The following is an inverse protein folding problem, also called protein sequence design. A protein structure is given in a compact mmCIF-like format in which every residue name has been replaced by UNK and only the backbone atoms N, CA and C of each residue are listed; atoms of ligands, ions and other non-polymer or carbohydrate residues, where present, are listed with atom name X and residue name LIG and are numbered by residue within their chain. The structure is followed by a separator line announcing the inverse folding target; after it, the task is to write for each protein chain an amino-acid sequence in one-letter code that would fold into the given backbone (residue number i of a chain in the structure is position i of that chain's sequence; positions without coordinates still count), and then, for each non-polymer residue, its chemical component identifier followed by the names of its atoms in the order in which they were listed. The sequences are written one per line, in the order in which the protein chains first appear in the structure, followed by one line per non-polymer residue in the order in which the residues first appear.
data_IF_784643380557
#
_entry.id   IF_784643380557
#
_cell.length_a   1.000
_cell.length_b   1.000
_cell.length_c   1.000
_cell.angle_alpha   90.00
_cell.angle_beta   90.00
_cell.angle_gamma   90.00
#
_symmetry.space_group_name_H-M   'P 1'
#
loop_
_entity.id
_entity.type
_entity.pdbx_description
1 polymer ?
#
# COMPACT_ATOMS: atom_id res chain seq x y z
N UNK A 1 -14.56 20.64 21.21
CA UNK A 1 -13.83 19.86 20.32
C UNK A 1 -15.56 19.47 19.55
N UNK A 2 -15.31 19.19 18.44
CA UNK A 2 -16.75 18.38 17.89
C UNK A 2 -16.69 17.00 17.95
N UNK A 3 -18.25 16.16 18.11
CA UNK A 3 -17.88 14.73 17.92
C UNK A 3 -17.54 14.01 16.55
N UNK A 4 -17.17 13.22 16.77
CA UNK A 4 -16.61 12.46 14.90
C UNK A 4 -18.25 12.81 14.15
N UNK A 5 -17.79 13.22 12.72
CA UNK A 5 -18.77 13.05 11.77
C UNK A 5 -18.57 12.23 10.59
N UNK A 6 -19.53 11.41 10.39
CA UNK A 6 -19.38 10.94 8.86
C UNK A 6 -19.44 11.81 7.75
N UNK A 7 -19.06 11.85 6.59
CA UNK A 7 -19.66 12.63 5.33
C UNK A 7 -20.04 11.62 4.34
N UNK A 8 -20.29 12.56 3.24
CA UNK A 8 -21.30 11.63 2.27
C UNK A 8 -20.66 11.72 1.17
N UNK A 9 -20.85 10.36 -0.03
CA UNK A 9 -20.11 10.04 -0.81
C UNK A 9 -19.22 10.80 -1.72
N UNK A 10 -19.74 12.50 -1.80
CA UNK A 10 -19.26 13.16 -2.77
C UNK A 10 -17.42 13.93 -2.09
N UNK A 11 -17.50 13.95 -0.69
CA UNK A 11 -16.60 13.91 0.12
C UNK A 11 -15.88 12.95 0.17
N UNK A 12 -16.49 11.67 0.11
CA UNK A 12 -15.38 11.13 0.20
C UNK A 12 -14.70 10.66 -1.06
N UNK A 13 -15.35 10.56 -2.24
CA UNK A 13 -14.90 10.05 -3.49
C UNK A 13 -13.79 11.63 -3.76
N UNK A 14 -14.03 12.87 -3.22
CA UNK A 14 -12.91 14.02 -3.45
C UNK A 14 -11.45 13.35 -2.51
N UNK A 15 -12.00 12.91 -1.94
CA UNK A 15 -10.48 12.55 -0.61
C UNK A 15 -9.98 11.01 -1.40
N UNK A 16 -10.83 10.47 -2.07
CA UNK A 16 -10.27 9.23 -3.21
C UNK A 16 -9.77 9.79 -3.99
N UNK A 17 -9.97 10.95 -4.81
CA UNK A 17 -9.04 11.47 -5.98
C UNK A 17 -8.13 12.09 -5.55
N UNK A 18 -8.08 13.29 -4.43
CA UNK A 18 -7.23 13.75 -4.00
C UNK A 18 -5.69 12.61 -3.94
N UNK A 19 -6.00 12.06 -2.85
CA UNK A 19 -5.47 10.84 -2.76
C UNK A 19 -4.71 10.19 -3.59
N UNK A 20 -5.69 9.80 -4.88
CA UNK A 20 -4.67 9.11 -6.05
C UNK A 20 -3.95 10.03 -7.01
N UNK A 21 -3.88 11.31 -7.13
CA UNK A 21 -3.11 12.36 -7.52
C UNK A 21 -1.91 12.58 -6.84
N UNK A 22 -2.26 12.09 -5.31
CA UNK A 22 -0.62 12.07 -4.65
C UNK A 22 0.27 10.65 -4.95
N UNK A 23 -0.67 9.66 -4.87
CA UNK A 23 -0.09 8.82 -5.73
C UNK A 23 0.51 8.24 -6.74
N UNK A 24 -0.09 9.50 -7.68
CA UNK A 24 0.38 9.07 -9.33
C UNK A 24 1.16 9.94 -9.37
N UNK A 25 1.65 11.35 -8.53
CA UNK A 25 2.47 12.12 -8.52
C UNK A 25 3.85 11.60 -8.06
N UNK A 26 3.73 10.43 -6.96
CA UNK A 26 4.86 9.51 -6.48
C UNK A 26 5.12 8.42 -7.17
N UNK A 27 4.38 7.80 -7.91
CA UNK A 27 4.96 6.95 -8.60
C UNK A 27 5.63 7.07 -10.21
N UNK A 28 5.36 8.29 -10.60
CA UNK A 28 6.01 9.48 -11.66
C UNK A 28 7.03 10.05 -11.22
N UNK A 29 7.52 9.82 -10.26
CA UNK A 29 9.02 10.52 -9.43
C UNK A 29 8.87 11.89 -9.04
N UNK A 30 7.49 12.51 -9.34
CA UNK A 30 7.27 14.29 -9.20
C UNK A 30 7.77 14.66 -8.09
N UNK A 31 7.73 14.00 -6.84
CA UNK A 31 7.59 14.57 -5.37
C UNK A 31 8.46 13.47 -4.97
N UNK A 32 9.16 14.09 -3.70
CA UNK A 32 9.82 13.01 -2.64
C UNK A 32 9.12 11.90 -2.53
N UNK A 33 9.98 10.90 -2.05
CA UNK A 33 9.08 9.45 -2.43
C UNK A 33 9.40 9.03 -0.54
N UNK A 34 10.36 9.50 0.25
CA UNK A 34 10.05 9.80 1.98
C UNK A 34 10.74 8.17 1.79
N UNK A 35 11.08 7.18 1.09
CA UNK A 35 11.81 5.93 1.42
C UNK A 35 10.54 5.20 1.14
N UNK A 36 9.61 5.16 0.54
CA UNK A 36 8.92 4.40 -0.39
C UNK A 36 9.01 3.74 -1.59
N UNK A 37 9.32 2.44 -1.78
CA UNK A 37 9.58 2.03 -2.85
C UNK A 37 8.63 1.52 -3.98
N UNK A 38 8.53 2.33 -5.14
CA UNK A 38 8.02 2.29 -6.41
C UNK A 38 8.07 1.49 -7.62
N UNK A 39 8.89 0.59 -6.96
CA UNK A 39 9.23 -0.17 -8.29
C UNK A 39 8.00 -1.34 -8.72
N UNK A 40 7.36 -1.18 -9.79
CA UNK A 40 6.29 -1.66 -10.32
C UNK A 40 6.50 -2.60 -11.94
N UNK A 41 5.67 -3.49 -11.86
CA UNK A 41 6.09 -3.98 -13.49
C UNK A 41 4.76 -3.64 -14.42
N UNK A 42 3.88 -2.52 -13.84
CA UNK A 42 2.51 -2.78 -15.07
C UNK A 42 2.01 -1.04 -14.86
N UNK A 43 2.70 0.12 -14.55
CA UNK A 43 2.48 1.15 -14.17
C UNK A 43 3.11 1.97 -15.96
N UNK A 44 2.33 1.52 -16.65
CA UNK A 44 2.79 2.48 -17.92
C UNK A 44 3.25 3.79 -18.38
N UNK A 45 3.25 4.47 -17.47
CA UNK A 45 4.15 6.16 -17.39
C UNK A 45 5.21 6.26 -16.17
N UNK A 46 5.21 5.09 -15.46
CA UNK A 46 6.42 4.91 -14.19
C UNK A 46 7.60 5.23 -15.07
N UNK A 47 8.49 5.82 -14.88
CA UNK A 47 9.77 6.02 -14.64
C UNK A 47 10.88 4.71 -14.16
N UNK A 48 9.52 4.40 -12.90
CA UNK A 48 10.42 3.16 -12.24
C UNK A 48 9.94 2.05 -11.92
N UNK A 49 9.43 1.73 -13.40
CA UNK A 49 9.23 0.17 -14.14
C UNK A 49 9.95 -0.48 -14.00
N UNK A 50 9.89 -1.38 -13.40
CA UNK A 50 11.13 -2.55 -13.68
C UNK A 50 10.69 -3.78 -14.62
N UNK A 51 11.28 -5.08 -15.35
CA UNK A 51 11.01 -6.22 -15.56
C UNK A 51 10.37 -7.28 -15.04
N UNK A 52 10.21 -7.84 -15.62
CA UNK A 52 9.30 -9.29 -15.06
C UNK A 52 10.55 -10.15 -14.63
N UNK A 53 11.62 -10.19 -14.83
CA UNK A 53 12.79 -10.75 -14.60
C UNK A 53 13.17 -10.67 -12.95
N UNK A 54 13.35 -8.90 -13.15
CA UNK A 54 13.66 -8.52 -11.87
C UNK A 54 12.80 -8.47 -10.81
N UNK A 55 11.41 -8.42 -10.93
CA UNK A 55 10.08 -8.90 -10.02
C UNK A 55 10.62 -10.37 -9.25
N UNK A 56 10.40 -11.40 -10.42
CA UNK A 56 10.45 -12.59 -10.09
C UNK A 56 11.98 -12.75 -9.15
N UNK A 57 12.98 -12.36 -9.22
CA UNK A 57 14.26 -12.17 -8.41
C UNK A 57 13.96 -12.18 -7.23
N UNK A 58 13.44 -11.03 -7.34
CA UNK A 58 12.58 -10.39 -5.67
C UNK A 58 11.73 -11.58 -5.00
N UNK A 59 10.73 -12.09 -5.40
CA UNK A 59 10.20 -13.41 -5.16
C UNK A 59 10.57 -14.20 -4.82
N UNK A 60 11.80 -14.72 -5.79
CA UNK A 60 12.64 -16.30 -5.69
C UNK A 60 13.84 -15.80 -4.86
N UNK A 61 14.16 -14.76 -4.19
CA UNK A 61 14.94 -13.93 -2.86
C UNK A 61 14.48 -14.69 -1.92
N UNK A 62 12.64 -14.55 -1.72
CA UNK A 62 12.41 -14.90 -0.66
C UNK A 62 12.31 -15.90 0.03
N UNK A 63 12.40 -16.68 1.49
CA UNK A 63 11.64 -17.92 1.75
C UNK A 63 10.98 -18.44 1.10
N UNK A 64 11.45 -19.81 1.35
CA UNK A 64 10.27 -20.88 0.27
C UNK A 64 9.36 -21.17 1.32
N UNK A 65 7.98 -21.46 0.67
CA UNK A 65 6.73 -21.50 0.89
C UNK A 65 6.59 -22.50 2.36
N UNK A 66 6.17 -22.05 3.22
CA UNK A 66 5.69 -23.40 4.41
C UNK A 66 4.79 -23.69 4.75
N UNK A 67 4.64 -24.29 5.72
CA UNK A 67 2.84 -23.95 6.77
C UNK A 67 2.90 -22.43 7.50
N UNK A 68 1.35 -21.91 7.95
CA UNK A 68 1.46 -21.27 8.41
C UNK A 68 1.92 -21.55 9.69
N UNK A 69 2.34 -20.30 10.48
CA UNK A 69 2.60 -20.15 12.08
C UNK A 69 1.59 -20.64 12.88
N UNK A 70 1.27 -20.73 14.24
CA UNK A 70 0.28 -21.21 15.03
C UNK A 70 -0.40 -19.66 15.50
N UNK A 71 -1.46 -19.55 15.40
CA UNK A 71 -1.99 -18.29 16.50
C UNK A 71 -1.96 -18.41 17.61
N UNK A 72 -1.62 -16.68 18.11
CA UNK A 72 -0.92 -16.65 19.56
C UNK A 72 -2.67 -16.53 20.51
N UNK A 73 -3.02 -17.39 21.43
CA UNK A 73 -4.05 -17.79 22.54
C UNK A 73 -4.35 -15.97 22.44
N UNK A 74 -2.99 -15.22 23.03
CA UNK A 74 -3.61 -13.37 22.69
C UNK A 74 -4.69 -12.89 21.95
N UNK A 75 -4.97 -13.42 20.63
CA UNK A 75 -5.49 -12.86 20.02
C UNK A 75 -7.45 -13.49 20.51
N UNK A 76 -7.50 -14.32 21.03
CA UNK A 76 -8.87 -14.52 21.48
C UNK A 76 -9.01 -13.46 22.38
N UNK A 77 -8.23 -12.69 23.49
CA UNK A 77 -8.58 -12.35 24.71
C UNK A 77 -9.49 -11.18 24.14
N UNK A 78 -10.43 -10.64 24.98
CA UNK A 78 -11.75 -9.69 24.93
C UNK A 78 -10.78 -8.48 25.59
N UNK A 79 -11.03 -7.19 25.02
CA UNK A 79 -10.28 -5.95 25.70
C UNK A 79 -12.26 -5.14 26.02
N UNK A 80 -11.98 -5.18 27.64
CA UNK A 80 -13.30 -3.94 28.23
C UNK A 80 -12.60 -2.69 27.90
N UNK A 81 -13.30 -1.79 27.60
CA UNK A 81 -13.26 -0.26 27.01
C UNK A 81 -13.78 1.07 27.44
#
# INVERSE_FOLDING_TARGET
MGAPQFKDKDFAVEIIKSTHEHWRALVQKKTNNEGIECKNISCCKSPLKCSVDEARDVVQSAPAFGSPHPVSLEVDKWHFV
#
